data_IF_719558319818
#
_entry.id   IF_719558319818
#
_cell.length_a   1.000
_cell.length_b   1.000
_cell.length_c   1.000
_cell.angle_alpha   90.00
_cell.angle_beta   90.00
_cell.angle_gamma   90.00
#
_symmetry.space_group_name_H-M   'P 1'
#
loop_
_entity.id
_entity.type
_entity.pdbx_description
1 polymer ?
#
# COMPACT_ATOMS: atom_id res chain seq x y z
N UNK A 1 5.35 -15.68 12.94
CA UNK A 1 5.39 -14.10 13.23
C UNK A 1 4.49 -13.42 12.13
N UNK A 2 3.02 -12.79 12.27
CA UNK A 2 2.11 -13.24 11.22
C UNK A 2 1.99 -11.61 10.03
N UNK A 3 2.39 -12.06 8.63
CA UNK A 3 2.70 -11.50 7.68
C UNK A 3 1.97 -10.10 7.61
N UNK A 4 0.26 -10.47 8.29
CA UNK A 4 -0.18 -8.89 8.34
C UNK A 4 0.14 -7.86 8.76
N UNK A 5 1.06 -8.30 9.74
CA UNK A 5 1.12 -7.35 11.28
C UNK A 5 2.70 -6.33 10.22
N UNK A 6 3.75 -7.19 9.55
CA UNK A 6 4.41 -6.53 9.12
C UNK A 6 4.13 -5.33 7.64
N UNK A 7 2.54 -5.50 7.09
CA UNK A 7 2.33 -5.12 6.28
C UNK A 7 1.35 -3.32 6.43
N UNK A 8 0.64 -3.85 7.56
CA UNK A 8 0.03 -3.24 8.17
C UNK A 8 0.90 -2.09 9.42
N UNK A 9 2.23 -2.09 9.71
CA UNK A 9 3.34 -1.48 9.86
C UNK A 9 3.86 -0.60 9.06
N UNK A 10 4.36 -1.50 7.82
CA UNK A 10 4.45 -0.78 6.65
C UNK A 10 3.45 0.67 5.94
N UNK A 11 2.01 0.45 6.11
CA UNK A 11 1.30 1.60 5.57
C UNK A 11 0.85 1.85 6.61
N UNK A 12 0.85 2.03 7.48
CA UNK A 12 1.49 2.97 8.75
C UNK A 12 2.22 3.40 9.02
N UNK A 13 3.64 3.50 8.93
CA UNK A 13 4.69 4.13 8.79
C UNK A 13 4.75 5.10 7.25
N UNK A 14 4.30 4.55 6.16
CA UNK A 14 4.17 5.69 5.21
C UNK A 14 2.46 6.39 5.62
N UNK A 15 1.91 6.09 5.65
CA UNK A 15 1.03 7.60 6.01
C UNK A 15 1.34 8.33 7.19
N UNK A 16 2.13 8.04 8.21
CA UNK A 16 2.72 8.69 9.42
C UNK A 16 3.94 9.72 8.67
N UNK A 17 4.93 9.22 7.77
CA UNK A 17 5.75 9.79 6.77
C UNK A 17 5.47 11.01 5.80
N UNK A 18 3.93 10.25 5.01
CA UNK A 18 3.26 11.97 4.35
C UNK A 18 2.69 12.77 5.30
N UNK A 19 1.84 12.18 6.06
CA UNK A 19 1.62 12.97 7.03
C UNK A 19 2.53 13.96 7.53
N UNK A 20 3.58 13.73 8.25
CA UNK A 20 4.56 14.52 8.30
C UNK A 20 5.19 15.16 7.32
N UNK A 21 5.81 14.65 5.83
CA UNK A 21 5.83 15.63 5.11
C UNK A 21 5.10 16.82 4.44
N UNK A 22 4.06 16.65 4.52
CA UNK A 22 2.76 17.49 4.55
C UNK A 22 2.56 18.26 5.32
N UNK A 23 3.17 18.22 6.24
CA UNK A 23 2.48 19.04 7.66
C UNK A 23 3.78 20.02 7.41
N UNK A 24 5.45 19.14 7.29
CA UNK A 24 6.29 20.54 6.84
C UNK A 24 6.22 21.37 5.43
N UNK A 25 5.72 21.03 4.76
CA UNK A 25 5.20 21.87 3.69
C UNK A 25 4.68 22.87 4.26
N UNK A 26 3.73 22.70 4.66
CA UNK A 26 2.76 23.59 5.48
C UNK A 26 2.96 24.60 6.48
N UNK A 27 4.00 24.25 7.48
CA UNK A 27 5.25 25.05 8.63
C UNK A 27 5.85 25.95 7.42
N UNK A 28 6.66 24.83 6.69
CA UNK A 28 7.92 25.82 6.00
C UNK A 28 7.02 27.15 4.79
N UNK A 29 5.87 26.63 4.37
CA UNK A 29 5.34 27.96 4.05
C UNK A 29 4.89 29.09 4.63
N UNK A 30 4.26 28.58 5.72
CA UNK A 30 3.75 29.35 7.34
C UNK A 30 5.14 30.79 7.62
N UNK A 31 6.06 29.73 7.75
CA UNK A 31 7.32 30.20 8.25
C UNK A 31 8.25 31.00 7.53
N UNK A 32 7.67 30.39 6.31
CA UNK A 32 8.91 31.03 5.40
C UNK A 32 8.37 32.46 4.46
N UNK A 33 6.58 32.82 4.80
CA UNK A 33 6.42 33.78 3.86
C UNK A 33 6.40 33.90 2.68
N UNK A 34 6.05 32.39 1.95
CA UNK A 34 6.11 31.92 0.76
C UNK A 34 7.02 31.55 -0.67
N UNK A 35 8.25 31.63 0.15
CA UNK A 35 9.68 31.19 -0.17
C UNK A 35 9.87 29.97 0.62
N UNK A 36 9.42 28.66 -0.23
CA UNK A 36 10.00 27.35 -0.34
C UNK A 36 11.14 27.27 -0.82
N UNK A 37 12.01 27.09 0.06
CA UNK A 37 13.63 26.41 0.26
C UNK A 37 13.63 25.08 -0.38
N UNK A 38 14.39 25.08 -1.70
CA UNK A 38 14.62 24.08 -2.40
C UNK A 38 14.76 22.58 -2.10
N UNK A 39 15.25 22.32 -0.50
CA UNK A 39 15.66 21.48 0.42
C UNK A 39 14.84 20.97 0.50
N UNK A 40 13.38 21.65 1.18
CA UNK A 40 12.19 21.23 1.65
C UNK A 40 11.07 20.62 0.51
N UNK A 41 11.48 21.17 -1.36
CA UNK A 41 10.53 20.62 -1.43
C UNK A 41 11.08 19.15 -2.57
N UNK A 42 12.25 18.96 -2.13
CA UNK A 42 12.99 17.99 -2.36
C UNK A 42 12.56 16.80 -1.38
N UNK A 43 12.59 17.07 -0.08
CA UNK A 43 12.28 16.21 0.67
C UNK A 43 10.98 15.60 0.42
N UNK A 44 9.84 17.13 0.69
CA UNK A 44 8.13 16.36 -0.09
C UNK A 44 8.25 15.58 -1.10
N UNK A 45 9.03 15.66 -2.05
CA UNK A 45 9.34 14.89 -3.64
C UNK A 45 9.50 13.59 -3.02
N UNK A 46 10.51 13.47 -1.94
CA UNK A 46 11.16 12.09 -1.71
C UNK A 46 9.79 11.58 -1.16
N UNK A 47 9.29 12.09 -0.03
CA UNK A 47 8.42 11.46 0.88
C UNK A 47 6.78 10.90 0.20
N UNK A 48 7.08 11.80 -1.08
CA UNK A 48 5.51 11.79 -2.01
C UNK A 48 6.06 10.33 -2.82
N UNK A 49 7.50 10.22 -3.05
CA UNK A 49 7.68 9.08 -3.70
C UNK A 49 7.76 8.10 -3.00
N UNK A 50 8.73 7.75 -2.15
CA UNK A 50 8.38 6.44 -0.85
C UNK A 50 6.99 6.41 -1.07
N UNK A 51 5.92 6.90 -0.26
CA UNK A 51 4.66 7.13 -0.56
C UNK A 51 4.27 6.69 -1.39
N UNK A 52 3.89 6.81 -2.42
CA UNK A 52 3.52 6.41 -3.80
C UNK A 52 3.91 5.30 -4.35
N UNK A 53 5.21 4.82 -3.57
CA UNK A 53 6.09 3.39 -4.23
C UNK A 53 5.35 2.11 -3.36
N UNK A 54 4.69 2.58 -2.03
CA UNK A 54 4.22 1.24 -1.10
C UNK A 54 2.95 1.72 -0.79
N UNK A 55 2.10 2.69 -1.30
CA UNK A 55 0.61 2.68 -1.72
C UNK A 55 0.32 1.74 -2.85
N UNK A 56 1.15 2.19 -4.13
CA UNK A 56 0.96 1.72 -5.88
C UNK A 56 1.22 0.01 -4.88
N UNK A 57 2.47 -0.37 -4.85
CA UNK A 57 2.61 -1.98 -4.84
C UNK A 57 1.63 -2.24 -3.90
N UNK A 58 1.44 -1.93 -2.48
CA UNK A 58 -0.17 -2.21 -1.81
C UNK A 58 -1.11 -2.99 -2.86
N UNK A 59 -1.72 -1.77 -3.36
CA UNK A 59 -2.86 -1.41 -4.18
C UNK A 59 -3.08 -2.72 -5.36
N UNK A 60 -1.13 -2.64 -6.16
CA UNK A 60 -1.02 -4.07 -7.21
C UNK A 60 -1.40 -5.46 -5.91
N UNK A 61 -0.67 -5.44 -4.94
CA UNK A 61 -0.75 -6.78 -4.45
C UNK A 61 -2.06 -7.38 -4.07
N UNK A 62 -2.96 -6.45 -3.03
CA UNK A 62 -4.42 -6.48 -3.10
C UNK A 62 -4.89 -6.87 -3.99
N UNK A 63 -5.10 -6.45 -5.45
CA UNK A 63 -5.79 -6.76 -6.39
C UNK A 63 -5.67 -8.34 -6.89
N UNK A 64 -4.10 -8.18 -7.03
CA UNK A 64 -3.46 -9.64 -7.43
C UNK A 64 -4.05 -10.98 -6.10
N UNK A 65 -4.07 -10.28 -5.08
CA UNK A 65 -4.37 -11.49 -3.99
C UNK A 65 -5.86 -11.92 -4.37
N UNK A 66 -7.17 -11.06 -4.70
CA UNK A 66 -8.13 -11.10 -5.31
C UNK A 66 -8.49 -11.75 -6.23
N UNK A 67 -7.83 -11.74 -7.24
CA UNK A 67 -7.98 -12.29 -8.35
C UNK A 67 -7.00 -14.01 -7.76
N UNK A 68 -5.91 -14.24 -7.41
CA UNK A 68 -5.51 -15.60 -7.05
C UNK A 68 -6.40 -16.53 -5.76
N UNK A 69 -6.82 -15.60 -5.28
CA UNK A 69 -8.14 -16.33 -4.57
C UNK A 69 -9.33 -16.99 -5.35
N UNK A 70 -9.49 -15.97 -5.97
CA UNK A 70 -10.87 -16.50 -6.47
C UNK A 70 -10.59 -17.54 -7.52
N UNK A 71 -9.32 -17.10 -8.23
CA UNK A 71 -8.77 -18.79 -9.01
C UNK A 71 -8.76 -19.73 -8.34
N UNK A 72 -8.25 -19.85 -6.73
CA UNK A 72 -7.81 -20.92 -6.09
C UNK A 72 -9.21 -21.58 -5.36
N UNK A 73 -10.13 -20.74 -5.30
CA UNK A 73 -11.77 -21.13 -4.99
C UNK A 73 -12.25 -21.53 -5.76
N UNK A 74 -12.58 -21.11 -7.20
CA UNK A 74 -12.89 -22.05 -8.09
C UNK A 74 -12.53 -23.70 -8.52
N UNK A 75 -10.74 -22.88 -8.33
CA UNK A 75 -10.01 -24.61 -8.65
C UNK A 75 -10.47 -25.75 -7.54
N UNK A 76 -10.61 -25.47 -6.48
CA UNK A 76 -11.05 -26.50 -5.59
C UNK A 76 -12.41 -26.68 -5.34
N UNK A 77 -13.34 -25.14 -5.57
CA UNK A 77 -14.70 -26.07 -5.71
C UNK A 77 -14.73 -27.42 -7.00
N UNK A 78 -14.29 -26.93 -8.23
CA UNK A 78 -14.49 -27.76 -9.51
C UNK A 78 -13.99 -29.36 -8.89
N UNK A 79 -12.95 -28.94 -8.34
CA UNK A 79 -12.04 -30.75 -8.03
C UNK A 79 -13.39 -31.70 -6.71
N UNK A 80 -13.71 -30.49 -5.86
CA UNK A 80 -15.00 -31.03 -4.72
C UNK A 80 -16.21 -31.55 -5.89
N UNK A 81 -16.53 -31.20 -7.05
CA UNK A 81 -17.64 -31.41 -7.98
C UNK A 81 -17.50 -32.70 -8.63
N UNK A 82 -15.99 -33.09 -9.13
CA UNK A 82 -15.75 -34.01 -9.50
C UNK A 82 -15.30 -35.51 -8.64
N UNK A 83 -14.64 -35.42 -7.35
CA UNK A 83 -14.91 -36.40 -6.65
C UNK A 83 -16.47 -36.67 -6.39
N UNK A 84 -17.38 -35.82 -5.95
CA UNK A 84 -18.55 -36.23 -5.74
C UNK A 84 -19.08 -37.18 -7.26
N UNK A 85 -19.04 -36.62 -8.41
CA UNK A 85 -19.34 -37.52 -9.26
C UNK A 85 -19.25 -38.70 -9.80
N UNK A 86 -17.45 -38.95 -9.02
CA UNK A 86 -17.05 -40.30 -9.41
C UNK A 86 -17.58 -41.57 -8.08
N UNK A 87 -18.00 -40.74 -6.86
CA UNK A 87 -18.57 -41.65 -6.19
C UNK A 87 -19.98 -42.27 -6.47
N UNK A 88 -20.51 -41.64 -7.21
CA UNK A 88 -22.27 -42.28 -7.77
C UNK A 88 -22.10 -43.45 -8.82
#
# INVERSE_FOLDING_TARGET
MQRNTKEWIQYGSAIALLTSGVAMAFLSFFLNGGDLKDSVLWYVSQTLVYAGSIFGVGIYVQSKWGEVKNYVDKRLRDNFDEDETQSK
#
